data_IF_354332883176
#
_entry.id   IF_354332883176
#
_cell.length_a   1.000
_cell.length_b   1.000
_cell.length_c   1.000
_cell.angle_alpha   90.00
_cell.angle_beta   90.00
_cell.angle_gamma   90.00
#
_symmetry.space_group_name_H-M   'P 1'
#
loop_
_entity.id
_entity.type
_entity.pdbx_description
1 polymer ?
#
# COMPACT_ATOMS: atom_id res chain seq x y z
N UNK A 1 25.65 -26.70 37.86
CA UNK A 1 25.94 -25.31 38.58
C UNK A 1 26.26 -24.31 37.70
N UNK A 2 24.79 -23.26 38.02
CA UNK A 2 24.27 -22.02 38.05
C UNK A 2 24.51 -21.18 38.45
N UNK A 3 23.51 -20.48 37.59
CA UNK A 3 23.22 -18.90 37.46
C UNK A 3 23.92 -17.88 37.22
N UNK A 4 23.72 -16.55 36.84
CA UNK A 4 21.91 -16.32 36.28
C UNK A 4 22.21 -15.44 35.14
N UNK A 5 20.80 -14.81 34.76
CA UNK A 5 20.22 -14.14 33.97
C UNK A 5 19.70 -12.94 34.55
N UNK A 6 19.42 -11.90 34.11
CA UNK A 6 18.66 -10.97 34.03
C UNK A 6 17.76 -10.30 32.72
N UNK A 7 17.33 -9.93 31.79
CA UNK A 7 15.71 -9.51 31.41
C UNK A 7 15.66 -7.93 31.19
N UNK A 8 15.65 -7.28 29.92
CA UNK A 8 14.35 -6.51 29.75
C UNK A 8 15.26 -4.76 29.79
N UNK A 9 14.17 -3.76 29.07
CA UNK A 9 13.84 -3.57 27.85
C UNK A 9 13.84 -1.87 27.39
N UNK A 10 13.73 -1.88 26.16
CA UNK A 10 13.99 -0.46 25.61
C UNK A 10 13.50 -1.01 24.22
N UNK A 11 12.14 -0.08 24.07
CA UNK A 11 11.75 1.14 23.92
C UNK A 11 10.55 0.76 22.81
N UNK A 12 9.33 0.61 23.73
CA UNK A 12 7.84 0.96 22.79
C UNK A 12 8.18 3.03 22.76
N UNK A 13 7.05 3.26 21.73
CA UNK A 13 6.04 4.02 21.77
C UNK A 13 5.39 3.33 21.42
N UNK A 14 4.17 3.12 22.16
CA UNK A 14 2.84 3.15 21.66
C UNK A 14 2.59 4.96 21.58
N UNK A 15 1.99 5.24 20.55
CA UNK A 15 0.98 6.40 20.40
C UNK A 15 0.54 6.58 18.96
N UNK A 16 -1.16 6.47 18.65
CA UNK A 16 -1.73 6.63 17.80
C UNK A 16 -2.06 6.15 16.90
N UNK A 17 -3.13 5.64 16.70
CA UNK A 17 -4.63 6.06 16.79
C UNK A 17 -4.39 7.36 15.76
N UNK A 18 -3.95 7.26 14.31
CA UNK A 18 -4.47 8.12 13.39
C UNK A 18 -4.59 7.21 12.26
N UNK A 19 -6.10 7.82 11.20
CA UNK A 19 -6.97 7.33 10.24
C UNK A 19 -5.49 6.02 9.64
N UNK A 20 -6.37 5.02 9.46
CA UNK A 20 -5.85 3.91 8.40
C UNK A 20 -4.67 4.69 7.22
N UNK A 21 -4.08 4.39 7.08
CA UNK A 21 -3.46 5.03 5.82
C UNK A 21 -3.76 4.31 4.61
N UNK A 22 -3.91 5.67 4.25
CA UNK A 22 -4.25 4.74 2.41
C UNK A 22 -3.17 4.43 2.30
N UNK A 23 -2.62 2.92 1.62
CA UNK A 23 -1.33 2.58 1.08
C UNK A 23 -0.93 3.30 -0.12
N UNK A 24 0.23 3.87 0.52
CA UNK A 24 0.80 5.36 0.06
C UNK A 24 1.61 4.57 -1.06
N UNK A 25 2.13 3.09 -1.20
CA UNK A 25 2.79 2.52 -2.30
C UNK A 25 2.21 1.65 -3.03
N UNK A 26 2.32 1.15 -4.12
CA UNK A 26 1.97 0.51 -5.33
C UNK A 26 1.59 -1.03 -4.67
N UNK A 27 2.67 -1.36 -4.07
CA UNK A 27 2.38 -2.55 -3.76
C UNK A 27 1.44 -3.11 -2.96
N UNK A 28 1.17 -2.30 -1.43
CA UNK A 28 0.64 -2.14 -0.88
C UNK A 28 -0.88 -2.22 -1.08
N UNK A 29 -1.26 -1.38 -2.05
CA UNK A 29 -2.27 -0.64 -2.52
C UNK A 29 -2.88 -2.34 -3.97
N UNK A 30 -1.69 -2.89 -4.47
CA UNK A 30 -2.51 -3.98 -5.36
C UNK A 30 -2.86 -4.82 -4.33
N UNK A 31 -1.77 -5.20 -3.55
CA UNK A 31 -2.06 -6.12 -1.92
C UNK A 31 -3.62 -6.33 -1.49
N UNK A 32 -4.47 -4.61 -1.15
CA UNK A 32 -4.88 -4.87 -0.74
C UNK A 32 -6.29 -4.76 -1.89
N UNK A 33 -6.02 -4.71 -2.75
CA UNK A 33 -7.13 -5.19 -4.00
C UNK A 33 -7.46 -6.57 -3.99
N UNK A 34 -6.53 -7.47 -4.23
CA UNK A 34 -5.93 -8.64 -4.26
C UNK A 34 -6.88 -9.50 -3.36
N UNK A 35 -6.69 -8.72 -1.61
CA UNK A 35 -7.91 -9.08 -0.70
C UNK A 35 -9.43 -8.62 -1.08
N UNK A 36 -9.64 -7.23 -1.27
CA UNK A 36 -10.66 -7.37 -1.45
C UNK A 36 -11.70 -8.05 -2.62
N UNK A 37 -11.01 -8.78 -3.45
CA UNK A 37 -11.07 -9.14 -4.93
C UNK A 37 -11.74 -10.77 -4.13
N UNK A 38 -11.03 -11.20 -3.25
CA UNK A 38 -11.40 -12.35 -2.97
C UNK A 38 -11.95 -12.27 -2.07
N UNK A 39 -12.35 -11.78 -1.35
CA UNK A 39 -13.32 -10.99 -0.53
C UNK A 39 -14.37 -11.66 -1.21
N UNK A 40 -15.04 -10.79 -2.49
CA UNK A 40 -15.72 -10.72 -3.30
C UNK A 40 -16.52 -11.90 -3.69
N UNK A 41 -15.37 -12.70 -4.19
CA UNK A 41 -15.06 -13.97 -5.25
C UNK A 41 -15.93 -14.82 -4.23
N UNK A 42 -15.29 -14.82 -2.97
CA UNK A 42 -16.33 -15.96 -1.67
C UNK A 42 -17.43 -15.46 -1.45
N UNK A 43 -17.94 -14.72 -1.89
CA UNK A 43 -19.51 -14.30 -1.73
C UNK A 43 -19.74 -13.57 -0.09
N UNK A 44 -19.30 -13.79 0.82
CA UNK A 44 -19.04 -13.34 2.08
C UNK A 44 -19.30 -12.27 2.68
N UNK A 45 -19.49 -11.11 1.96
CA UNK A 45 -19.93 -9.93 2.03
C UNK A 45 -21.54 -9.79 2.32
N UNK A 46 -21.86 -9.15 3.31
CA UNK A 46 -23.41 -8.34 3.14
C UNK A 46 -23.49 -7.73 2.44
N UNK A 47 -24.86 -7.20 1.74
CA UNK A 47 -25.21 -6.70 0.66
C UNK A 47 -24.49 -5.07 0.77
N UNK A 48 -24.88 -4.41 2.22
CA UNK A 48 -24.91 -3.33 2.98
C UNK A 48 -22.96 -2.77 2.60
N UNK A 49 -22.24 -3.93 2.58
CA UNK A 49 -20.94 -3.33 2.86
C UNK A 49 -20.22 -3.93 0.79
N UNK A 50 -21.19 -4.69 -0.02
CA UNK A 50 -20.57 -4.59 -1.19
C UNK A 50 -19.99 -3.41 -1.83
N UNK A 51 -21.42 -2.38 -1.98
CA UNK A 51 -20.84 -0.99 -2.41
C UNK A 51 -19.71 -0.46 -2.22
N UNK A 52 -19.46 -0.39 -1.17
CA UNK A 52 -18.43 0.25 0.26
C UNK A 52 -16.82 -0.62 -0.70
N UNK A 53 -17.17 -1.54 -0.57
CA UNK A 53 -15.72 -2.43 -1.32
C UNK A 53 -15.72 -2.15 -2.62
N UNK A 54 -17.04 -2.49 -3.59
CA UNK A 54 -16.96 -1.84 -5.04
C UNK A 54 -15.96 -0.66 -4.99
N UNK A 55 -16.28 0.77 -4.56
CA UNK A 55 -15.78 1.73 -4.45
C UNK A 55 -14.11 1.52 -3.96
N UNK A 56 -14.26 1.23 -2.54
CA UNK A 56 -12.79 0.92 -2.49
C UNK A 56 -11.83 0.31 -3.79
N UNK A 57 -12.50 -0.32 -4.26
CA UNK A 57 -11.73 -1.51 -5.58
C UNK A 57 -11.47 -0.51 -6.79
N UNK A 58 -12.32 0.10 -6.93
CA UNK A 58 -12.27 1.15 -7.70
C UNK A 58 -11.43 2.34 -7.46
N UNK A 59 -11.11 2.82 -6.39
CA UNK A 59 -10.61 3.82 -6.30
C UNK A 59 -8.60 2.86 -6.22
N UNK A 60 -8.62 1.81 -5.54
CA UNK A 60 -7.21 0.84 -5.71
C UNK A 60 -7.14 0.79 -6.83
N UNK A 61 -7.69 0.64 -7.83
CA UNK A 61 -7.21 0.12 -9.51
C UNK A 61 -7.14 1.56 -9.66
N UNK A 62 -7.77 2.69 -9.79
CA UNK A 62 -7.62 3.62 -10.45
C UNK A 62 -6.18 4.53 -9.54
N UNK A 63 -5.93 4.32 -8.91
CA UNK A 63 -4.25 4.77 -8.13
C UNK A 63 -3.20 3.68 -9.05
N UNK A 64 -3.51 2.71 -9.04
CA UNK A 64 -2.03 1.51 -9.49
C UNK A 64 -2.14 1.60 -10.88
N UNK A 65 -3.17 2.03 -11.59
CA UNK A 65 -2.72 2.74 -12.84
C UNK A 65 -2.53 3.94 -13.36
N UNK A 66 -2.55 5.15 -12.63
CA UNK A 66 -2.22 5.79 -12.52
C UNK A 66 -0.62 6.01 -12.11
N UNK A 67 -0.29 4.82 -11.31
CA UNK A 67 1.20 5.18 -10.94
C UNK A 67 2.18 4.28 -12.20
N UNK A 68 1.33 3.21 -12.69
CA UNK A 68 2.10 2.90 -13.88
C UNK A 68 2.33 3.51 -15.10
N UNK A 69 1.03 4.64 -15.42
CA UNK A 69 1.36 5.11 -16.28
C UNK A 69 2.15 6.54 -16.07
N UNK A 70 2.34 6.71 -14.85
CA UNK A 70 3.51 7.96 -14.40
C UNK A 70 4.92 7.23 -14.31
N UNK A 71 5.10 6.14 -14.29
CA UNK A 71 6.64 5.02 -14.68
C UNK A 71 6.67 5.27 -16.27
N UNK A 72 5.73 4.66 -16.85
CA UNK A 72 5.50 4.99 -17.82
C UNK A 72 6.81 5.94 -19.01
N UNK A 73 5.74 6.78 -18.18
CA UNK A 73 6.00 8.92 -19.31
C UNK A 73 7.43 8.86 -18.53
N UNK A 74 7.91 8.53 -17.24
CA UNK A 74 9.27 8.99 -16.97
C UNK A 74 10.14 7.98 -18.15
N UNK A 75 9.70 6.59 -18.41
CA UNK A 75 10.70 6.28 -19.13
C UNK A 75 10.72 6.57 -20.35
N UNK A 76 9.37 7.03 -20.91
CA UNK A 76 9.53 7.79 -22.56
C UNK A 76 10.63 8.81 -22.25
N UNK A 77 10.66 10.14 -21.49
CA UNK A 77 11.17 11.29 -21.24
C UNK A 77 12.92 10.53 -21.44
N UNK A 78 13.00 9.77 -20.66
CA UNK A 78 14.51 9.41 -20.23
C UNK A 78 14.73 8.62 -22.28
N UNK A 79 14.07 7.93 -22.84
CA UNK A 79 14.46 7.19 -24.11
C UNK A 79 14.01 8.47 -24.67
N UNK A 80 13.86 9.84 -24.80
CA UNK A 80 13.35 11.02 -25.78
C UNK A 80 14.71 12.11 -25.46
N UNK A 81 15.52 11.55 -24.52
CA UNK A 81 16.79 12.53 -24.70
C UNK A 81 17.04 13.17 -23.55
N UNK A 82 16.10 13.50 -22.98
CA UNK A 82 16.37 14.38 -21.37
C UNK A 82 16.58 13.59 -20.49
N UNK A 83 18.01 13.28 -20.18
CA UNK A 83 18.43 12.72 -19.12
C UNK A 83 18.18 14.43 -18.18
N UNK A 84 17.60 14.34 -17.27
CA UNK A 84 17.54 15.55 -16.35
C UNK A 84 17.77 14.40 -15.53
N UNK A 85 19.22 14.84 -14.12
CA UNK A 85 19.28 14.49 -13.46
C UNK A 85 18.55 13.95 -11.99
N UNK A 86 18.57 13.54 -11.83
CA UNK A 86 17.52 13.08 -10.69
C UNK A 86 18.27 13.52 -9.41
N UNK A 87 17.92 14.49 -8.15
CA UNK A 87 18.72 15.08 -7.52
C UNK A 87 17.73 14.05 -6.58
N UNK A 88 18.22 13.16 -6.24
CA UNK A 88 17.95 12.72 -4.66
C UNK A 88 18.18 13.79 -3.68
N UNK A 89 17.10 14.63 -3.22
CA UNK A 89 17.48 15.02 -1.64
C UNK A 89 16.06 15.50 -0.81
#
# INVERSE_FOLDING_TARGET
MTSPTPSKPTKSPARAGAASPVATSYEAALEELEQLVAQLDAGQLPLDQLLTRYQRGAELLAYCRARLEAVENQIKVLEDGELKPWDAA
#
